data_IF_197868005898
#
_entry.id   IF_197868005898
#
_cell.length_a   1.000
_cell.length_b   1.000
_cell.length_c   1.000
_cell.angle_alpha   90.00
_cell.angle_beta   90.00
_cell.angle_gamma   90.00
#
_symmetry.space_group_name_H-M   'P 1'
#
loop_
_entity.id
_entity.type
_entity.pdbx_description
1 polymer ?
#
# COMPACT_ATOMS: atom_id res chain seq x y z
N UNK A 1 -1.01 -26.91 4.66
CA UNK A 1 -0.37 -25.82 5.41
C UNK A 1 -0.25 -24.41 4.84
N UNK A 2 -1.48 -23.35 5.38
CA UNK A 2 -1.10 -21.95 4.77
C UNK A 2 -0.34 -21.38 4.96
N UNK A 3 0.12 -21.41 6.23
CA UNK A 3 0.81 -20.35 6.53
C UNK A 3 2.51 -20.14 6.16
N UNK A 4 2.55 -21.65 5.53
CA UNK A 4 4.38 -21.75 4.77
C UNK A 4 4.30 -21.49 3.41
N UNK A 5 3.18 -21.59 2.68
CA UNK A 5 3.16 -20.90 1.75
C UNK A 5 3.13 -19.54 1.48
N UNK A 6 2.37 -18.61 2.51
CA UNK A 6 2.31 -17.10 3.38
C UNK A 6 3.97 -16.95 3.73
N UNK A 7 4.24 -17.13 4.58
CA UNK A 7 5.80 -17.03 4.66
C UNK A 7 6.64 -17.16 3.35
N UNK A 8 6.74 -18.23 2.50
CA UNK A 8 7.09 -18.29 1.29
C UNK A 8 6.97 -16.97 0.56
N UNK A 9 5.41 -16.58 0.27
CA UNK A 9 5.68 -15.52 -0.56
C UNK A 9 5.69 -14.24 -0.35
N UNK A 10 5.76 -14.15 1.31
CA UNK A 10 6.39 -12.84 1.99
C UNK A 10 7.81 -12.68 1.56
N UNK A 11 8.64 -14.03 1.40
CA UNK A 11 10.06 -14.55 1.58
C UNK A 11 10.34 -13.93 -0.30
N UNK A 12 9.67 -13.86 -0.73
CA UNK A 12 10.21 -14.05 -2.25
C UNK A 12 10.16 -12.31 -2.44
N UNK A 13 9.02 -11.75 -1.76
CA UNK A 13 8.59 -10.44 -2.13
C UNK A 13 9.67 -9.25 -1.18
N UNK A 14 9.95 -10.02 -0.02
CA UNK A 14 11.46 -9.41 0.50
C UNK A 14 12.35 -9.93 0.01
N UNK A 15 12.97 -10.57 -0.71
CA UNK A 15 14.14 -10.89 -1.53
C UNK A 15 14.14 -9.91 -2.56
N UNK A 16 13.23 -9.89 -3.12
CA UNK A 16 12.90 -9.04 -4.59
C UNK A 16 12.97 -6.79 -4.48
N UNK A 17 13.07 -6.56 -3.14
CA UNK A 17 12.64 -5.29 -2.82
C UNK A 17 11.59 -4.48 -3.41
N UNK A 18 10.63 -5.19 -3.71
CA UNK A 18 9.22 -4.90 -4.29
C UNK A 18 8.01 -4.23 -3.41
N UNK A 19 8.81 -3.86 -1.69
CA UNK A 19 7.28 -3.61 -1.47
C UNK A 19 6.92 -1.91 -1.50
N UNK A 20 5.58 -1.74 -1.91
CA UNK A 20 5.60 -0.60 -2.22
C UNK A 20 4.69 0.34 -1.49
N UNK A 21 4.75 1.36 -0.82
CA UNK A 21 3.84 1.95 -0.43
C UNK A 21 2.50 1.65 -0.22
N UNK A 22 1.68 1.13 -1.34
CA UNK A 22 0.04 0.48 -1.11
C UNK A 22 -0.02 -0.21 -0.20
N UNK A 23 1.23 -1.56 -0.18
CA UNK A 23 0.80 -3.14 0.69
C UNK A 23 1.23 -2.40 2.09
N UNK A 24 2.03 -1.48 2.47
CA UNK A 24 2.24 -1.15 3.51
C UNK A 24 1.12 -0.49 4.17
N UNK A 25 -0.02 0.37 3.61
CA UNK A 25 -0.76 1.87 3.94
C UNK A 25 -1.99 0.92 3.94
N UNK A 26 -2.96 0.82 5.21
CA UNK A 26 -4.06 -0.30 5.45
C UNK A 26 -5.36 1.30 4.91
N UNK A 27 -6.92 0.50 4.38
CA UNK A 27 -7.91 1.58 4.97
C UNK A 27 -9.33 0.70 4.95
N UNK A 28 -9.31 1.11 6.36
CA UNK A 28 -9.30 1.97 7.44
C UNK A 28 -8.73 1.03 8.27
N UNK A 29 -8.49 2.02 8.91
CA UNK A 29 -7.71 1.58 10.35
C UNK A 29 -8.65 1.70 11.91
N UNK A 30 -8.33 0.43 12.69
CA UNK A 30 -8.70 0.21 13.30
C UNK A 30 -8.23 0.45 14.62
N UNK A 31 -8.90 2.05 15.88
CA UNK A 31 -8.40 2.38 16.91
C UNK A 31 -9.43 2.73 17.91
N UNK A 32 -10.16 1.16 17.84
CA UNK A 32 -11.26 0.72 19.04
C UNK A 32 -10.37 0.55 20.57
N UNK A 33 -9.14 0.62 20.47
CA UNK A 33 -7.89 0.51 21.67
C UNK A 33 -8.07 1.77 22.42
N UNK A 34 -8.42 3.13 21.51
CA UNK A 34 -8.35 3.92 22.46
C UNK A 34 -9.32 4.63 23.46
N UNK A 35 -10.36 3.75 22.74
CA UNK A 35 -11.43 4.02 23.97
C UNK A 35 -12.07 5.62 24.28
N UNK A 36 -12.24 5.75 22.79
CA UNK A 36 -12.73 7.31 22.35
C UNK A 36 -13.92 6.68 21.89
N UNK A 37 -15.28 7.52 22.72
CA UNK A 37 -17.01 7.29 22.31
C UNK A 37 -17.35 8.58 22.13
N UNK A 38 -18.29 8.96 21.33
CA UNK A 38 -19.53 10.05 21.38
C UNK A 38 -18.60 10.65 20.51
N UNK A 39 -18.91 12.13 21.43
CA UNK A 39 -18.03 13.69 20.16
C UNK A 39 -16.44 13.91 21.19
N UNK A 40 -15.31 13.90 20.35
CA UNK A 40 -13.95 13.96 21.26
C UNK A 40 -13.70 15.36 19.91
N UNK A 41 -12.62 16.01 20.82
CA UNK A 41 -12.03 17.18 20.18
C UNK A 41 -10.59 16.51 19.43
N UNK A 42 -10.03 17.01 18.24
CA UNK A 42 -8.82 16.43 17.95
C UNK A 42 -7.71 16.05 18.76
N UNK A 43 -7.26 17.11 19.30
CA UNK A 43 -6.67 17.27 20.38
C UNK A 43 -6.76 16.04 21.41
N UNK A 44 -8.26 15.19 21.61
CA UNK A 44 -8.26 14.46 22.60
C UNK A 44 -7.95 12.97 21.56
N UNK A 45 -8.07 13.09 20.25
CA UNK A 45 -7.69 12.05 19.47
C UNK A 45 -6.28 11.53 19.68
N UNK A 46 -5.55 12.87 19.62
CA UNK A 46 -3.84 13.17 19.13
C UNK A 46 -3.30 12.55 20.89
N UNK A 47 -4.28 13.05 21.76
CA UNK A 47 -3.67 12.39 23.72
C UNK A 47 -4.09 11.34 23.21
N UNK A 48 -4.97 10.52 23.30
CA UNK A 48 -5.29 9.10 23.47
C UNK A 48 -4.51 8.37 22.44
N UNK A 49 -3.86 8.93 20.92
CA UNK A 49 -3.08 7.83 20.32
C UNK A 49 -1.45 7.98 21.00
N UNK A 50 -0.96 8.94 22.09
CA UNK A 50 0.17 8.82 22.51
C UNK A 50 -0.39 8.17 23.67
N UNK A 51 -1.33 8.12 24.21
CA UNK A 51 -1.35 7.10 25.73
C UNK A 51 -1.03 5.74 25.44
N UNK A 52 -1.45 5.55 23.87
CA UNK A 52 -1.88 4.25 23.72
C UNK A 52 -0.63 3.72 22.72
N UNK A 53 0.41 4.63 22.39
CA UNK A 53 1.37 4.70 21.22
C UNK A 53 1.73 2.98 21.22
N UNK A 54 1.65 2.11 22.12
CA UNK A 54 2.09 0.59 20.89
C UNK A 54 1.06 0.58 20.54
N UNK A 55 0.18 0.28 20.78
CA UNK A 55 -1.41 -0.49 20.04
C UNK A 55 -1.23 0.13 18.86
N UNK A 56 -0.90 1.71 18.57
CA UNK A 56 -1.17 2.49 17.58
C UNK A 56 -0.03 2.27 16.57
N UNK A 57 1.07 2.15 16.88
CA UNK A 57 2.33 1.42 16.05
C UNK A 57 1.99 -0.43 15.37
N UNK A 58 1.08 -1.01 16.51
CA UNK A 58 1.02 -2.30 15.96
C UNK A 58 0.10 -2.52 15.10
N UNK A 59 -1.10 -1.51 14.99
CA UNK A 59 -1.73 -1.14 14.11
C UNK A 59 -1.46 -0.64 12.71
N UNK A 60 -1.03 0.26 12.77
CA UNK A 60 0.73 0.79 11.38
C UNK A 60 1.13 -0.31 10.83
N UNK A 61 0.97 -1.56 11.72
CA UNK A 61 2.31 -2.63 11.17
C UNK A 61 3.21 -2.62 11.39
N UNK A 62 4.17 -3.90 10.48
CA UNK A 62 5.42 -3.81 11.14
C UNK A 62 6.54 -3.21 10.46
N UNK A 63 7.62 -2.35 10.96
CA UNK A 63 8.50 -1.87 10.99
C UNK A 63 8.37 0.00 10.55
N UNK A 64 7.67 0.18 11.21
CA UNK A 64 7.43 1.49 11.85
C UNK A 64 8.04 1.88 13.03
N UNK A 65 8.96 3.27 12.66
CA UNK A 65 9.28 3.60 14.13
C UNK A 65 9.19 5.37 14.68
N UNK A 66 8.63 5.55 15.86
CA UNK A 66 8.15 6.56 16.29
C UNK A 66 9.64 7.51 16.14
N UNK A 67 9.41 8.60 15.25
CA UNK A 67 10.49 9.79 15.68
C UNK A 67 9.81 10.85 16.27
N UNK A 68 8.43 11.52 16.17
CA UNK A 68 8.51 12.85 17.07
C UNK A 68 6.95 13.09 16.58
N UNK A 69 6.25 13.45 17.86
CA UNK A 69 5.12 14.21 17.94
C UNK A 69 4.67 15.93 17.86
N UNK A 70 4.21 16.43 17.46
CA UNK A 70 3.74 17.98 16.84
C UNK A 70 5.05 18.38 16.54
N UNK A 71 5.79 17.52 15.13
CA UNK A 71 6.85 17.95 14.68
C UNK A 71 6.84 19.53 14.11
N UNK A 72 7.19 20.62 14.85
CA UNK A 72 7.52 21.68 14.26
C UNK A 72 8.11 22.13 13.30
N UNK A 73 7.74 22.44 12.35
CA UNK A 73 8.40 22.99 11.03
C UNK A 73 7.99 24.77 10.57
N UNK A 74 8.88 25.53 10.88
CA UNK A 74 8.60 26.72 10.57
C UNK A 74 9.06 26.82 9.01
N UNK A 75 7.78 27.69 8.11
CA UNK A 75 8.49 28.16 6.35
C UNK A 75 7.45 29.89 7.00
N UNK A 76 8.78 30.39 6.22
CA UNK A 76 8.35 32.01 6.22
C UNK A 76 8.22 32.90 7.87
N UNK A 77 8.49 32.28 8.52
CA UNK A 77 8.18 32.37 9.89
C UNK A 77 6.64 32.32 10.48
N UNK A 78 6.33 31.13 9.98
CA UNK A 78 5.30 30.95 10.12
C UNK A 78 5.47 29.34 11.15
N UNK A 79 4.65 29.07 11.79
CA UNK A 79 4.64 27.98 12.24
C UNK A 79 3.50 26.58 12.30
N UNK A 80 4.07 25.68 11.67
CA UNK A 80 3.14 24.26 11.37
C UNK A 80 3.49 22.98 12.40
N UNK A 81 2.43 22.58 12.48
CA UNK A 81 2.71 21.16 13.42
C UNK A 81 2.41 19.81 13.02
N UNK A 82 2.99 18.95 12.59
CA UNK A 82 2.60 17.81 12.25
C UNK A 82 2.47 16.39 13.56
N UNK A 83 1.11 16.24 13.61
CA UNK A 83 0.61 15.88 14.53
C UNK A 83 1.99 14.37 15.41
N UNK A 84 2.08 13.29 13.72
CA UNK A 84 2.99 12.32 14.73
C UNK A 84 4.11 12.13 12.87
N UNK A 85 5.26 11.99 13.30
CA UNK A 85 6.29 11.49 12.60
C UNK A 85 7.05 10.23 13.12
N UNK A 86 6.83 9.53 11.73
CA UNK A 86 7.60 8.25 11.77
C UNK A 86 8.29 8.00 11.24
N UNK A 87 8.86 6.68 10.84
CA UNK A 87 10.12 5.83 9.78
C UNK A 87 9.92 4.58 9.70
N UNK A 88 9.59 4.33 8.22
CA UNK A 88 8.82 3.34 7.72
C UNK A 88 10.97 2.42 7.70
N UNK A 89 11.12 1.77 8.15
CA UNK A 89 12.46 0.72 7.77
C UNK A 89 12.90 0.20 6.50
N UNK A 90 11.86 -0.68 6.04
CA UNK A 90 12.04 -1.11 4.78
C UNK A 90 11.90 -0.75 3.82
N UNK A 91 10.55 0.47 3.95
CA UNK A 91 10.55 1.44 2.83
C UNK A 91 11.53 2.72 2.72
N UNK A 92 12.42 2.40 3.83
CA UNK A 92 13.19 3.45 4.46
C UNK A 92 13.11 5.45 3.72
N UNK A 93 11.71 5.88 4.28
CA UNK A 93 11.33 6.87 4.26
C UNK A 93 10.91 7.55 5.85
N UNK A 94 10.64 8.72 5.55
CA UNK A 94 9.67 9.21 6.51
C UNK A 94 8.42 8.99 6.41
N UNK A 95 7.63 9.13 7.29
CA UNK A 95 5.84 8.79 7.32
C UNK A 95 5.28 9.75 8.09
N UNK A 96 4.39 11.03 7.76
CA UNK A 96 3.65 12.00 8.43
C UNK A 96 2.58 11.57 8.84
N UNK A 97 2.10 11.82 9.22
CA UNK A 97 0.81 11.16 9.69
C UNK A 97 0.17 12.50 10.73
N UNK A 98 -1.16 12.98 9.74
CA UNK A 98 -2.16 13.87 10.58
C UNK A 98 -3.42 13.24 10.57
N UNK A 99 -3.82 13.91 11.82
CA UNK A 99 -5.17 13.30 12.43
C UNK A 99 -6.27 14.31 12.17
N UNK A 100 -7.52 13.93 11.34
CA UNK A 100 -8.52 14.66 11.41
C UNK A 100 -9.87 14.18 11.78
N UNK A 101 -10.27 14.96 12.30
CA UNK A 101 -11.94 14.58 13.13
C UNK A 101 -13.01 14.17 12.21
N UNK A 102 -13.18 15.17 11.42
CA UNK A 102 -14.25 15.25 9.81
C UNK A 102 -13.65 14.23 9.19
N UNK A 103 -14.39 14.29 7.45
CA UNK A 103 -13.95 14.14 6.27
C UNK A 103 -12.80 14.93 5.91
N UNK A 104 -11.96 13.93 5.06
CA UNK A 104 -10.92 14.23 4.28
C UNK A 104 -11.71 15.69 2.81
N UNK A 105 -10.56 16.79 3.29
CA UNK A 105 -10.80 17.62 2.65
C UNK A 105 -9.55 18.23 1.45
N UNK A 106 -10.28 18.96 0.13
CA UNK A 106 -8.55 19.27 -0.51
C UNK A 106 -7.75 20.28 0.12
N UNK A 107 -8.10 21.06 1.29
CA UNK A 107 -6.95 21.66 1.79
C UNK A 107 -5.95 20.85 2.63
N UNK A 108 -6.64 19.59 3.32
CA UNK A 108 -5.62 18.80 4.24
C UNK A 108 -4.16 18.10 3.20
N UNK A 109 -4.87 18.22 1.46
CA UNK A 109 -3.95 17.83 0.37
C UNK A 109 -2.74 18.72 0.80
N UNK A 110 -2.97 19.94 0.66
CA UNK A 110 -2.07 21.01 0.80
C UNK A 110 -1.08 21.14 1.43
N UNK A 111 -1.99 21.46 2.36
CA UNK A 111 -1.13 21.19 4.13
C UNK A 111 -0.13 20.27 4.34
N UNK A 112 -0.57 19.12 3.60
CA UNK A 112 0.32 17.62 3.70
C UNK A 112 1.55 17.40 2.79
N UNK A 113 1.50 17.92 1.57
CA UNK A 113 2.10 18.74 0.45
C UNK A 113 3.00 19.61 0.96
N UNK A 114 2.87 20.51 1.90
CA UNK A 114 3.68 21.36 2.71
C UNK A 114 4.90 20.90 3.64
N UNK A 115 4.11 19.61 4.67
CA UNK A 115 4.69 18.69 5.33
C UNK A 115 5.82 17.74 4.41
N UNK A 116 5.80 17.40 3.54
CA UNK A 116 6.16 16.29 2.89
C UNK A 116 7.39 17.11 2.26
N UNK A 117 7.28 18.29 1.39
CA UNK A 117 8.37 19.41 1.04
C UNK A 117 9.01 19.75 1.85
N UNK A 118 8.29 20.18 3.74
CA UNK A 118 9.43 20.77 4.66
C UNK A 118 10.43 19.36 5.10
N UNK A 119 10.14 18.15 4.68
CA UNK A 119 10.84 17.03 5.50
C UNK A 119 11.45 16.76 4.45
N UNK A 120 11.47 16.45 3.43
CA UNK A 120 12.35 16.66 2.13
C UNK A 120 13.40 17.26 2.11
N UNK A 121 13.20 18.52 2.25
CA UNK A 121 14.31 19.62 2.46
C UNK A 121 15.21 19.64 3.83
N UNK A 122 14.64 19.13 4.84
CA UNK A 122 15.31 19.47 6.15
C UNK A 122 15.59 18.53 6.85
N UNK A 123 14.69 17.36 6.96
CA UNK A 123 14.93 16.13 7.93
C UNK A 123 15.29 14.71 7.07
N UNK A 124 14.91 14.52 5.99
CA UNK A 124 15.72 13.60 4.89
C UNK A 124 17.17 13.31 4.62
N UNK A 125 17.55 12.09 5.17
CA UNK A 125 18.84 11.76 4.78
C UNK A 125 19.40 11.25 3.67
N UNK A 126 20.69 11.15 3.43
CA UNK A 126 20.89 10.38 1.98
C UNK A 126 20.71 8.95 2.29
N UNK A 127 19.90 8.30 1.00
CA UNK A 127 19.91 7.57 0.88
C UNK A 127 18.41 6.59 1.43
N UNK A 128 17.53 7.83 1.20
CA UNK A 128 16.35 7.70 2.15
C UNK A 128 15.83 8.08 0.84
N UNK A 129 14.36 7.76 0.98
CA UNK A 129 13.44 7.98 -0.36
C UNK A 129 12.37 8.96 0.08
N UNK A 130 11.78 9.66 -1.02
CA UNK A 130 10.90 11.05 -0.29
C UNK A 130 10.21 10.27 0.63
N UNK A 131 9.30 10.98 1.42
CA UNK A 131 8.69 11.37 2.61
C UNK A 131 7.52 10.71 1.94
N UNK A 132 6.81 10.33 3.06
CA UNK A 132 5.20 9.73 2.52
C UNK A 132 4.36 10.42 3.61
N UNK A 133 3.05 11.14 3.28
CA UNK A 133 1.95 11.42 3.87
C UNK A 133 1.00 10.44 4.04
N UNK A 134 0.04 10.55 5.20
CA UNK A 134 -1.27 9.56 5.56
C UNK A 134 -1.99 10.56 6.45
N UNK A 135 -2.70 10.88 5.78
CA UNK A 135 -4.14 11.33 6.29
C UNK A 135 -4.60 10.66 7.12
N UNK A 136 -5.65 10.27 8.51
CA UNK A 136 -5.83 9.63 9.32
C UNK A 136 -7.45 10.39 9.51
N UNK A 137 -8.47 10.65 8.67
CA UNK A 137 -9.78 10.60 8.97
C UNK A 137 -10.75 10.19 8.97
N UNK A 138 -12.03 10.92 9.83
CA UNK A 138 -13.16 9.80 9.75
C UNK A 138 -13.90 9.60 8.65
N UNK A 139 -13.56 10.04 7.58
CA UNK A 139 -14.03 9.75 6.60
C UNK A 139 -14.18 10.47 5.20
N UNK A 140 -14.04 9.74 4.00
CA UNK A 140 -13.48 9.78 2.74
C UNK A 140 -14.61 9.55 1.58
N UNK A 141 -14.53 10.66 0.69
CA UNK A 141 -15.15 9.70 -0.70
C UNK A 141 -14.20 9.23 -1.47
N UNK A 142 -13.97 8.36 -2.95
CA UNK A 142 -13.42 7.75 -3.34
C UNK A 142 -13.13 8.91 -4.24
N UNK A 143 -14.30 9.41 -5.01
CA UNK A 143 -14.40 10.34 -6.03
C UNK A 143 -13.37 11.71 -5.89
N UNK A 144 -13.28 12.51 -4.05
CA UNK A 144 -12.38 13.26 -3.78
C UNK A 144 -11.14 12.81 -3.91
N UNK A 145 -10.84 11.36 -3.64
CA UNK A 145 -9.35 11.09 -3.26
C UNK A 145 -8.60 10.90 -5.02
N UNK A 146 -9.35 10.16 -6.01
CA UNK A 146 -9.48 10.03 -7.18
C UNK A 146 -8.98 11.48 -7.85
N UNK A 147 -9.47 12.49 -7.98
CA UNK A 147 -10.15 13.98 -8.56
C UNK A 147 -8.75 14.88 -7.89
N UNK A 148 -8.15 14.24 -7.09
CA UNK A 148 -7.20 14.99 -5.88
C UNK A 148 -5.69 14.59 -6.49
N UNK A 149 -5.48 13.45 -6.92
CA UNK A 149 -4.48 12.58 -7.41
C UNK A 149 -3.55 12.69 -6.26
N UNK A 150 -3.91 11.95 -5.43
CA UNK A 150 -3.06 11.76 -4.30
C UNK A 150 -2.08 10.97 -4.08
N UNK A 151 -2.16 10.06 -4.68
CA UNK A 151 -1.03 9.31 -4.89
C UNK A 151 0.32 9.98 -5.93
N UNK A 152 0.06 10.56 -6.71
CA UNK A 152 0.91 11.27 -7.37
C UNK A 152 1.83 11.98 -6.29
N UNK A 153 1.94 12.43 -5.35
CA UNK A 153 1.98 13.64 -3.86
C UNK A 153 2.61 13.05 -3.12
N UNK A 154 2.65 11.86 -3.38
CA UNK A 154 2.95 10.28 -2.13
C UNK A 154 1.48 10.58 -0.73
N UNK A 155 1.04 11.72 -0.98
CA UNK A 155 -0.42 11.11 -0.20
C UNK A 155 -1.16 9.87 -0.22
N UNK A 156 -1.62 9.75 1.08
CA UNK A 156 -2.43 8.45 1.49
C UNK A 156 -2.92 8.91 1.89
N UNK A 157 -4.65 8.98 2.23
CA UNK A 157 -6.04 9.18 3.06
C UNK A 157 -6.54 7.63 2.84
N UNK A 158 -6.69 7.71 4.56
CA UNK A 158 -7.12 6.77 5.21
C UNK A 158 -8.38 6.83 6.02
N UNK A 159 -9.29 6.18 6.22
CA UNK A 159 -10.31 6.17 7.25
C UNK A 159 -9.62 5.56 8.65
N UNK A 160 -10.07 6.06 9.75
CA UNK A 160 -9.99 5.24 11.21
C UNK A 160 -11.45 5.02 11.88
N UNK A 161 -11.22 3.89 12.42
CA UNK A 161 -12.95 3.74 13.41
C UNK A 161 -12.71 3.61 14.57
N UNK A 162 -13.06 4.19 15.72
CA UNK A 162 -13.05 4.22 17.23
C UNK A 162 -14.00 3.43 17.64
N UNK A 163 -15.07 2.92 17.13
CA UNK A 163 -15.35 1.43 17.25
C UNK A 163 -15.67 0.45 16.42
N UNK A 164 -15.84 -0.50 16.83
CA UNK A 164 -15.55 -1.66 16.20
C UNK A 164 -17.14 -2.02 15.27
N UNK A 165 -17.45 -2.44 14.34
CA UNK A 165 -18.59 -2.48 13.56
C UNK A 165 -18.84 -3.42 13.83
N UNK A 166 -20.22 -3.92 13.86
CA UNK A 166 -21.08 -4.82 14.54
C UNK A 166 -20.65 -6.07 13.53
N UNK A 167 -20.78 -7.20 14.36
CA UNK A 167 -19.83 -8.28 14.22
C UNK A 167 -20.16 -8.94 12.73
N UNK A 168 -21.58 -9.22 12.21
CA UNK A 168 -21.93 -9.24 11.30
C UNK A 168 -21.57 -9.01 10.00
N UNK A 169 -21.18 -7.07 10.37
CA UNK A 169 -20.93 -6.02 9.21
C UNK A 169 -19.40 -6.71 8.85
N UNK A 170 -18.31 -7.11 9.87
CA UNK A 170 -17.18 -8.28 10.07
C UNK A 170 -16.87 -9.29 8.93
N UNK A 171 -17.77 -9.63 9.29
CA UNK A 171 -17.92 -10.94 8.86
C UNK A 171 -18.25 -10.90 7.14
N UNK A 172 -19.56 -10.03 6.53
CA UNK A 172 -19.57 -9.89 5.38
C UNK A 172 -18.31 -9.25 4.67
N UNK A 173 -17.72 -8.06 5.46
CA UNK A 173 -16.50 -7.45 4.75
C UNK A 173 -14.87 -8.76 4.80
N UNK A 174 -15.47 -9.43 5.26
CA UNK A 174 -14.09 -10.59 5.27
C UNK A 174 -14.62 -11.82 4.53
N UNK A 175 -15.29 -12.00 4.30
CA UNK A 175 -16.28 -12.96 3.17
C UNK A 175 -15.77 -12.26 1.73
N UNK A 176 -16.86 -10.83 1.39
CA UNK A 176 -16.09 -10.34 0.27
C UNK A 176 -14.71 -10.18 0.20
N UNK A 177 -13.45 -9.89 1.03
CA UNK A 177 -12.03 -9.86 1.06
C UNK A 177 -11.34 -11.49 0.51
N UNK A 178 -12.04 -12.43 1.42
CA UNK A 178 -11.78 -14.22 0.71
C UNK A 178 -12.07 -13.65 -0.79
N UNK A 179 -13.34 -13.48 -0.95
CA UNK A 179 -13.67 -14.05 -2.19
C UNK A 179 -12.85 -13.28 -3.08
N UNK A 180 -12.88 -11.76 -2.77
CA UNK A 180 -12.18 -10.81 -3.90
C UNK A 180 -10.69 -11.45 -4.31
N UNK A 181 -9.76 -12.25 -2.93
CA UNK A 181 -8.57 -12.55 -2.92
C UNK A 181 -8.41 -14.04 -3.80
N UNK A 182 -9.52 -15.04 -3.61
CA UNK A 182 -9.38 -16.54 -4.47
C UNK A 182 -10.08 -16.12 -5.88
N UNK A 183 -10.67 -14.91 -5.95
CA UNK A 183 -10.44 -14.29 -7.32
C UNK A 183 -9.70 -14.10 -8.46
N UNK A 184 -8.59 -13.32 -7.69
CA UNK A 184 -6.96 -13.15 -7.71
C UNK A 184 -6.19 -13.81 -8.34
N UNK A 185 -6.40 -14.89 -7.50
CA UNK A 185 -5.46 -15.71 -7.63
C UNK A 185 -5.84 -17.03 -8.57
N UNK A 186 -6.91 -17.38 -8.65
CA UNK A 186 -7.95 -17.58 -10.25
C UNK A 186 -7.44 -17.60 -10.89
N UNK A 187 -7.03 -16.08 -11.74
CA UNK A 187 -6.97 -14.89 -12.43
C UNK A 187 -5.36 -15.48 -12.53
N UNK A 188 -4.92 -15.35 -11.79
CA UNK A 188 -3.72 -15.41 -11.83
C UNK A 188 -3.05 -16.91 -12.36
N UNK A 189 -3.61 -17.94 -11.58
CA UNK A 189 -3.82 -18.73 -11.89
C UNK A 189 -3.58 -19.06 -13.70
N UNK A 190 -4.71 -18.77 -14.20
CA UNK A 190 -5.29 -18.73 -15.83
C UNK A 190 -4.57 -18.08 -16.33
N UNK A 191 -3.33 -16.88 -15.62
CA UNK A 191 -2.40 -16.08 -16.87
C UNK A 191 -1.14 -17.31 -16.67
N UNK A 192 -1.05 -18.31 -15.64
CA UNK A 192 0.55 -19.22 -15.79
C UNK A 192 0.28 -20.24 -16.35
N UNK A 193 -0.68 -20.28 -16.96
CA UNK A 193 -0.98 -22.14 -17.97
C UNK A 193 -0.75 -21.42 -19.38
N UNK A 194 0.35 -22.55 -19.71
CA UNK A 194 1.13 -22.41 -20.61
C UNK A 194 0.28 -22.52 -21.97
N UNK A 195 0.15 -21.67 -23.29
CA UNK A 195 -0.72 -21.25 -24.24
C UNK A 195 -0.67 -23.03 -24.65
N UNK A 196 -1.52 -23.20 -25.74
CA UNK A 196 -1.71 -24.43 -26.49
C UNK A 196 -0.58 -24.60 -27.26
N UNK A 197 0.11 -25.66 -26.98
CA UNK A 197 1.67 -25.94 -27.66
C UNK A 197 1.06 -26.03 -29.06
N UNK A 198 1.89 -24.94 -29.61
CA UNK A 198 1.97 -24.93 -31.35
C UNK A 198 1.76 -26.44 -32.33
N UNK A 199 1.59 -27.17 -32.96
CA UNK A 199 1.81 -28.38 -33.43
C UNK A 199 3.24 -28.27 -34.20
N UNK A 200 3.37 -28.99 -33.85
CA UNK A 200 4.93 -29.91 -34.55
C UNK A 200 5.27 -29.46 -35.81
N UNK A 201 6.27 -28.89 -36.37
CA UNK A 201 6.34 -28.46 -38.26
C UNK A 201 6.69 -30.53 -38.27
N UNK A 202 5.52 -30.61 -39.59
CA UNK A 202 5.54 -31.73 -39.97
C UNK A 202 6.80 -32.09 -40.44
N UNK A 203 7.55 -33.34 -40.72
CA UNK A 203 8.63 -33.51 -41.06
C UNK A 203 8.16 -34.05 -42.80
N UNK A 204 9.01 -33.18 -43.75
CA UNK A 204 9.00 -33.68 -44.97
C UNK A 204 8.97 -34.53 -45.11
N UNK A 205 8.43 -35.58 -45.98
CA UNK A 205 8.06 -36.50 -46.59
C UNK A 205 9.56 -37.03 -47.81
N UNK A 206 9.74 -38.42 -47.73
CA UNK A 206 10.97 -38.73 -48.37
C UNK A 206 10.84 -38.95 -49.74
N UNK A 207 11.81 -37.94 -50.65
CA UNK A 207 11.83 -37.74 -52.03
C UNK A 207 11.85 -39.28 -52.57
N UNK A 208 10.69 -39.35 -53.43
CA UNK A 208 10.91 -40.77 -54.64
C UNK A 208 11.92 -40.32 -55.66
N UNK A 209 13.01 -41.26 -55.34
CA UNK A 209 14.18 -41.28 -55.99
C UNK A 209 13.63 -42.22 -57.83
N UNK A 210 13.32 -40.75 -58.45
CA UNK A 210 13.47 -41.76 -60.30
C UNK A 210 14.73 -42.11 -60.48
N UNK A 211 15.09 -43.47 -60.95
CA UNK A 211 16.32 -43.52 -61.77
C UNK A 211 16.53 -43.34 -62.61
N UNK A 212 17.13 -42.80 -63.08
CA UNK A 212 17.87 -42.09 -64.55
C UNK A 212 18.64 -43.57 -65.29
N UNK A 213 18.06 -44.34 -66.24
CA UNK A 213 18.54 -45.44 -66.50
C UNK A 213 19.71 -44.62 -68.11
N UNK A 214 21.24 -45.15 -67.29
CA UNK A 214 22.29 -44.37 -68.91
C UNK A 214 22.07 -45.55 -69.96
N UNK A 215 21.61 -45.05 -71.03
CA UNK A 215 21.80 -45.70 -72.48
C UNK A 215 23.31 -45.15 -73.22
N UNK A 216 24.25 -46.13 -72.96
CA UNK A 216 25.60 -46.14 -73.83
C UNK A 216 25.18 -46.26 -75.35
N UNK A 217 25.29 -45.42 -75.92
CA UNK A 217 25.61 -45.62 -77.72
C UNK A 217 26.57 -45.00 -78.47
N UNK A 218 27.93 -45.39 -78.93
CA UNK A 218 28.71 -44.64 -80.03
C UNK A 218 29.04 -43.72 -79.82
#
# INVERSE_FOLDING_TARGET
KPEQLIEQDIAVLRDEDRLTPDMVFRDPYFLDFLGLSGQYAEKDLEQAVLRELEAFILELGTDFAFVARQKRMTVDGEDYYLDLLFYHRRLRRLVAIDLKLGNFQAADKGQMELYLRWLEAFEMQFGEEPPIGLVLCAGKTDEHVRLLRLEDSGIRVAQYLTELPPQELLERKLHDMIRLARERLARQAQDQLPGPALPAPEKPSPGKNRGRSHRSAN
#
